data_IF_312924772432
#
_entry.id   IF_312924772432
#
_cell.length_a   1.000
_cell.length_b   1.000
_cell.length_c   1.000
_cell.angle_alpha   90.00
_cell.angle_beta   90.00
_cell.angle_gamma   90.00
#
_symmetry.space_group_name_H-M   'P 1'
#
loop_
_entity.id
_entity.type
_entity.pdbx_description
1 polymer ?
#
# COMPACT_ATOMS: atom_id res chain seq x y z
N UNK A 1 -5.36 7.61 6.99
CA UNK A 1 -4.31 7.48 6.02
C UNK A 1 -3.49 6.37 6.44
N UNK A 2 -3.29 4.78 6.09
CA UNK A 2 -2.29 3.76 6.37
C UNK A 2 -0.76 4.69 5.52
N UNK A 3 0.44 4.24 6.36
CA UNK A 3 1.44 4.61 5.69
C UNK A 3 2.33 3.27 5.80
N UNK A 4 2.80 2.54 4.86
CA UNK A 4 3.49 1.41 4.74
C UNK A 4 4.70 1.48 4.37
N UNK A 5 5.58 2.54 4.52
CA UNK A 5 7.19 2.27 3.56
C UNK A 5 8.53 1.44 4.49
N UNK A 6 7.75 0.88 5.43
CA UNK A 6 8.79 -0.82 6.42
C UNK A 6 10.29 -0.07 6.37
N UNK A 7 10.94 -1.29 7.14
CA UNK A 7 12.10 -1.11 7.65
C UNK A 7 13.01 -0.98 6.94
N UNK A 8 13.47 -0.53 5.76
CA UNK A 8 14.32 0.27 4.33
C UNK A 8 14.35 1.18 3.93
N UNK A 9 13.41 1.96 5.00
CA UNK A 9 13.39 3.30 4.65
C UNK A 9 14.90 4.33 6.11
N UNK A 10 15.37 4.90 5.91
CA UNK A 10 16.00 5.51 7.15
C UNK A 10 15.01 5.79 7.79
N UNK A 11 14.55 5.65 9.29
CA UNK A 11 13.36 5.88 10.19
C UNK A 11 13.57 7.36 11.16
N UNK A 12 15.03 7.70 10.97
CA UNK A 12 15.14 8.89 11.25
C UNK A 12 14.74 10.08 10.57
N UNK A 13 14.73 9.71 9.18
CA UNK A 13 14.27 10.99 7.91
C UNK A 13 12.45 10.56 7.72
N UNK A 14 12.13 9.60 8.44
CA UNK A 14 10.68 9.38 8.23
C UNK A 14 10.03 10.94 9.36
N UNK A 15 10.60 10.52 10.35
CA UNK A 15 10.35 11.90 11.66
C UNK A 15 9.92 13.28 10.60
N UNK A 16 10.88 13.01 10.25
CA UNK A 16 10.98 14.73 9.99
C UNK A 16 9.76 15.06 8.67
N UNK A 17 9.44 14.08 8.32
CA UNK A 17 8.90 14.28 6.55
C UNK A 17 7.67 15.09 6.81
N UNK A 18 7.46 15.94 5.96
CA UNK A 18 6.29 17.36 6.05
C UNK A 18 4.78 16.56 6.19
N UNK A 19 4.58 15.49 5.52
CA UNK A 19 3.02 14.77 5.42
C UNK A 19 2.71 14.71 6.72
N UNK A 20 3.38 14.53 7.71
CA UNK A 20 3.08 14.44 9.34
C UNK A 20 1.60 15.57 9.70
N UNK A 21 2.54 16.69 9.01
CA UNK A 21 1.99 18.07 9.08
C UNK A 21 0.76 18.38 8.36
N UNK A 22 0.46 17.77 7.52
CA UNK A 22 -1.10 17.09 6.59
C UNK A 22 -2.41 17.91 7.64
N UNK A 23 -2.84 18.88 6.86
CA UNK A 23 -4.27 18.98 7.67
C UNK A 23 -5.13 17.80 7.40
N UNK A 24 -5.89 18.01 8.77
CA UNK A 24 -7.41 16.81 8.62
C UNK A 24 -6.70 15.45 8.49
N UNK A 25 -5.15 14.94 8.97
CA UNK A 25 -5.26 13.65 8.64
C UNK A 25 -4.40 12.92 9.86
N UNK A 26 -5.31 11.79 10.07
CA UNK A 26 -4.84 10.97 10.97
C UNK A 26 -3.57 9.70 10.04
N UNK A 27 -2.64 9.37 10.87
CA UNK A 27 -1.96 8.09 10.26
C UNK A 27 -2.07 6.97 10.95
N UNK A 28 -1.84 6.28 10.31
CA UNK A 28 -1.66 4.63 10.76
C UNK A 28 -0.17 4.16 10.26
N UNK A 29 0.66 3.96 11.38
CA UNK A 29 1.91 3.63 10.61
C UNK A 29 2.01 1.90 11.49
N UNK A 30 2.96 1.29 11.18
CA UNK A 30 3.46 0.03 11.36
C UNK A 30 4.41 0.55 12.76
N UNK A 31 4.46 -0.58 13.67
CA UNK A 31 4.91 -0.64 15.09
C UNK A 31 6.62 -0.25 15.16
N UNK A 32 7.41 -0.29 14.08
CA UNK A 32 8.37 -0.14 13.68
C UNK A 32 8.52 1.37 13.09
N UNK A 33 7.82 2.25 13.40
CA UNK A 33 8.07 3.45 12.86
C UNK A 33 8.40 4.20 13.72
N UNK A 34 9.10 5.02 14.30
CA UNK A 34 9.38 5.59 15.29
C UNK A 34 8.94 7.24 15.26
N UNK A 35 8.03 7.49 14.84
CA UNK A 35 7.36 9.02 14.71
C UNK A 35 5.93 9.26 15.84
N UNK A 36 6.71 10.13 16.07
CA UNK A 36 6.17 11.06 17.91
C UNK A 36 5.24 12.11 17.19
N UNK A 37 3.97 11.97 16.89
CA UNK A 37 3.15 13.18 16.61
C UNK A 37 1.86 12.70 16.74
N UNK A 38 0.94 13.57 17.48
CA UNK A 38 -0.14 13.75 17.79
C UNK A 38 -1.09 12.87 16.99
N UNK A 39 -1.03 13.13 15.63
CA UNK A 39 -2.09 12.75 14.35
C UNK A 39 -1.45 11.42 13.97
N UNK A 40 -0.11 10.83 14.51
CA UNK A 40 0.14 9.20 14.02
C UNK A 40 0.25 8.90 15.29
N UNK A 41 -0.31 7.33 14.68
CA UNK A 41 -0.27 6.18 15.74
C UNK A 41 0.16 4.97 15.00
N UNK A 42 0.94 4.17 16.08
CA UNK A 42 1.00 2.49 15.75
C UNK A 42 -0.07 1.94 15.68
N UNK A 43 0.15 0.70 14.58
CA UNK A 43 -0.57 -0.48 15.05
C UNK A 43 0.35 -0.96 16.20
N UNK A 44 -0.60 -1.66 16.97
CA UNK A 44 -0.21 -3.11 18.07
C UNK A 44 0.78 -3.71 17.17
N UNK A 45 2.10 -4.10 18.30
CA UNK A 45 3.45 -5.31 17.68
C UNK A 45 2.93 -6.78 17.63
N UNK A 46 1.60 -7.05 18.24
CA UNK A 46 0.79 -8.00 18.30
C UNK A 46 -0.14 -8.40 17.76
N UNK A 47 -0.55 -7.38 16.73
CA UNK A 47 -1.53 -7.14 16.10
C UNK A 47 -1.26 -7.40 14.13
N UNK A 48 -1.61 -8.71 13.99
CA UNK A 48 -1.17 -9.57 13.03
C UNK A 48 -2.06 -9.11 11.44
N UNK A 49 -2.83 -8.47 11.45
CA UNK A 49 -4.01 -8.42 10.58
C UNK A 49 -4.06 -7.26 9.57
N UNK A 50 -2.71 -6.24 9.12
CA UNK A 50 -2.80 -5.30 8.82
C UNK A 50 -4.00 -4.64 7.67
N UNK A 51 -4.42 -5.54 6.96
CA UNK A 51 -5.32 -5.39 5.78
C UNK A 51 -6.45 -4.41 6.43
N UNK A 52 -6.95 -4.69 7.58
CA UNK A 52 -8.07 -4.21 8.52
C UNK A 52 -7.50 -2.47 8.42
N UNK A 53 -6.40 -2.37 8.91
CA UNK A 53 -6.09 -0.92 8.97
C UNK A 53 -6.28 -0.68 7.40
N UNK A 54 -5.59 -1.10 6.07
CA UNK A 54 -5.42 -0.52 4.84
C UNK A 54 -6.98 -0.48 4.26
N UNK A 55 -7.79 -1.30 4.72
CA UNK A 55 -9.14 -1.25 4.65
C UNK A 55 -10.41 -0.21 4.74
N UNK A 56 -9.85 0.09 5.98
CA UNK A 56 -10.31 1.10 6.80
C UNK A 56 -9.61 2.84 6.22
N UNK A 57 -8.79 3.04 5.54
CA UNK A 57 -8.02 4.07 5.24
C UNK A 57 -8.39 5.06 3.83
N UNK A 58 -9.16 6.01 3.68
CA UNK A 58 -9.34 6.79 2.77
C UNK A 58 -8.20 6.78 1.69
N UNK A 59 -6.19 6.40 1.94
CA UNK A 59 -5.82 6.41 1.12
C UNK A 59 -4.38 5.83 1.79
N UNK A 60 -3.57 4.84 1.00
CA UNK A 60 -2.96 3.62 1.26
C UNK A 60 -1.40 4.80 0.86
N UNK A 61 -0.77 4.60 1.77
CA UNK A 61 0.78 5.51 1.07
C UNK A 61 1.85 4.25 1.18
N UNK A 62 2.27 3.76 0.71
CA UNK A 62 3.42 2.30 0.54
C UNK A 62 4.44 2.12 -0.26
N UNK A 63 5.29 1.40 -0.01
CA UNK A 63 6.42 0.90 -1.44
C UNK A 63 5.38 -0.16 -2.39
N UNK A 64 5.93 -0.01 -3.40
CA UNK A 64 5.61 -1.09 -4.35
C UNK A 64 5.42 -2.62 -3.71
N UNK A 65 5.22 -3.13 -2.60
CA UNK A 65 5.58 -4.57 -2.18
C UNK A 65 4.39 -4.73 -2.37
N UNK A 66 3.91 -6.38 -2.78
CA UNK A 66 2.75 -6.78 -3.07
C UNK A 66 1.77 -7.20 -1.69
N UNK A 67 2.11 -7.53 -0.86
CA UNK A 67 1.33 -7.53 0.21
C UNK A 67 0.04 -6.16 0.30
N UNK A 68 0.94 -5.15 0.82
CA UNK A 68 0.30 -4.25 1.09
C UNK A 68 -0.42 -3.70 -0.71
N UNK A 69 0.08 -3.56 -1.82
CA UNK A 69 -0.90 -3.11 -2.77
C UNK A 69 -2.04 -3.97 -2.80
N UNK A 70 -1.65 -5.51 -2.88
CA UNK A 70 -2.60 -6.44 -3.42
C UNK A 70 -3.96 -6.29 -1.86
N UNK A 71 -3.68 -6.18 -1.20
CA UNK A 71 -4.78 -5.63 -0.27
C UNK A 71 -5.27 -4.46 -0.22
N UNK A 72 -4.59 -3.17 -0.85
CA UNK A 72 -4.96 -1.86 -1.01
C UNK A 72 -5.74 -1.99 -2.51
N UNK A 73 -5.36 -2.97 -3.21
CA UNK A 73 -6.27 -3.09 -4.30
C UNK A 73 -7.57 -3.77 -4.45
N UNK A 74 -7.49 -4.85 -3.43
CA UNK A 74 -8.61 -5.70 -3.13
C UNK A 74 -9.98 -4.63 -2.51
N UNK A 75 -9.32 -3.85 -1.46
CA UNK A 75 -10.52 -3.07 -0.37
C UNK A 75 -10.26 -1.87 -1.58
N UNK A 76 -10.48 -1.75 -2.72
CA UNK A 76 -10.39 -0.24 -3.65
C UNK A 76 -9.38 0.87 -3.30
N UNK A 77 -8.79 0.59 -2.16
CA UNK A 77 -8.11 1.87 -1.85
C UNK A 77 -7.55 2.87 -2.83
N UNK A 78 -7.36 4.21 -2.61
CA UNK A 78 -5.99 4.81 -3.68
C UNK A 78 -5.50 4.78 -3.06
N UNK A 79 -4.26 4.80 -3.91
CA UNK A 79 -2.93 4.33 -3.67
C UNK A 79 -1.73 5.12 -3.96
N UNK A 80 -0.84 5.66 -3.10
CA UNK A 80 0.20 6.58 -3.75
C UNK A 80 1.57 5.85 -3.37
N UNK A 81 2.18 5.10 -4.15
CA UNK A 81 3.21 4.21 -4.40
C UNK A 81 5.03 5.27 -4.52
N UNK A 82 6.06 4.93 -3.42
CA UNK A 82 6.59 5.52 -3.51
C UNK A 82 7.92 4.63 -4.42
N UNK A 83 7.82 5.92 -5.62
CA UNK A 83 9.13 4.95 -6.81
C UNK A 83 10.36 4.62 -6.87
N UNK A 84 10.85 3.41 -6.29
CA UNK A 84 12.28 3.54 -6.21
C UNK A 84 12.78 2.56 -7.63
N UNK A 85 13.58 3.54 -8.10
CA UNK A 85 14.23 3.45 -9.77
C UNK A 85 15.25 2.19 -9.52
N UNK A 86 15.72 1.66 -8.11
CA UNK A 86 17.19 0.78 -8.36
C UNK A 86 16.14 -0.51 -8.30
N UNK A 87 15.17 -0.75 -7.86
CA UNK A 87 14.85 -2.46 -8.08
C UNK A 87 13.96 -2.63 -9.51
N UNK A 88 14.12 -3.83 -9.84
CA UNK A 88 13.13 -4.36 -11.12
C UNK A 88 12.06 -4.58 -10.49
N UNK A 89 11.80 -5.44 -9.57
CA UNK A 89 10.56 -6.13 -9.06
C UNK A 89 9.39 -4.76 -8.85
N UNK A 90 10.03 -3.81 -7.81
CA UNK A 90 9.51 -2.06 -7.53
C UNK A 90 8.91 -1.84 -8.52
N UNK A 91 9.95 -1.92 -9.97
CA UNK A 91 9.63 -1.22 -11.24
C UNK A 91 8.38 -2.03 -11.91
N UNK A 92 8.19 -3.17 -11.74
CA UNK A 92 7.26 -4.21 -12.72
C UNK A 92 5.91 -4.09 -12.12
N UNK A 93 5.88 -3.97 -10.81
CA UNK A 93 5.00 -4.16 -9.77
C UNK A 93 4.00 -2.22 -10.16
N UNK A 94 4.53 -1.52 -10.42
CA UNK A 94 4.77 0.03 -10.66
C UNK A 94 3.99 0.47 -11.97
N UNK A 95 5.01 -0.44 -13.07
CA UNK A 95 4.50 -0.47 -14.32
C UNK A 95 2.63 -1.03 -14.31
N UNK A 96 2.93 -2.91 -13.82
CA UNK A 96 1.25 -2.93 -13.58
C UNK A 96 0.15 -1.73 -13.51
N UNK A 97 0.54 -1.58 -11.75
CA UNK A 97 -0.48 -0.21 -11.05
C UNK A 97 -1.01 0.94 -12.08
N UNK A 98 0.34 1.36 -13.10
CA UNK A 98 0.29 2.28 -13.71
C UNK A 98 -0.79 2.31 -15.17
N UNK A 99 -0.86 1.16 -15.61
CA UNK A 99 -1.10 0.96 -16.80
C UNK A 99 -3.17 0.43 -16.84
N UNK A 100 -3.13 0.11 -15.08
CA UNK A 100 -4.28 -0.40 -14.35
C UNK A 100 -4.83 0.86 -13.84
N UNK A 101 -4.37 2.21 -14.00
CA UNK A 101 -4.85 3.02 -13.58
C UNK A 101 -5.31 3.18 -11.53
N UNK A 102 -4.35 1.97 -11.13
CA UNK A 102 -4.81 1.64 -9.85
C UNK A 102 -3.70 2.30 -8.76
N UNK A 103 -2.86 3.49 -9.22
CA UNK A 103 -2.28 3.82 -8.25
C UNK A 103 -1.64 5.32 -8.83
N UNK A 104 -1.64 6.67 -8.14
CA UNK A 104 -0.13 7.79 -8.66
C UNK A 104 1.03 7.01 -7.65
N UNK A 105 2.06 7.50 -8.24
CA UNK A 105 3.81 7.79 -7.69
C UNK A 105 4.51 8.82 -7.15
N UNK A 106 4.72 8.45 -6.32
CA UNK A 106 5.53 10.03 -5.58
C UNK A 106 7.09 9.41 -5.26
N UNK A 107 8.09 10.52 -5.77
CA UNK A 107 9.45 9.78 -5.40
C UNK A 107 9.97 10.50 -4.50
N UNK A 108 11.18 9.90 -3.76
CA UNK A 108 11.64 10.08 -2.43
C UNK A 108 11.89 11.91 -2.40
N UNK A 109 12.15 12.10 -3.13
CA UNK A 109 12.80 14.02 -3.27
C UNK A 109 11.46 14.34 -3.17
N UNK A 110 10.29 14.47 -3.83
CA UNK A 110 8.81 14.46 -4.11
C UNK A 110 8.16 14.54 -2.43
N UNK A 111 8.40 13.62 -2.00
CA UNK A 111 7.86 12.84 -0.81
C UNK A 111 8.41 13.83 0.86
N UNK A 112 9.83 14.19 0.47
CA UNK A 112 10.40 15.31 1.60
C UNK A 112 10.02 16.98 1.59
N UNK A 113 8.70 16.91 0.55
CA UNK A 113 7.83 18.21 0.54
C UNK A 113 6.90 17.74 0.30
N UNK A 114 6.23 17.11 0.63
CA UNK A 114 5.03 16.62 0.22
C UNK A 114 4.31 16.69 1.40
N UNK A 115 2.58 16.85 1.53
CA UNK A 115 1.81 17.22 2.44
C UNK A 115 0.49 17.29 1.45
N UNK A 116 -0.87 16.62 2.52
CA UNK A 116 -1.59 15.75 1.65
C UNK A 116 -2.78 17.09 1.68
N UNK A 117 -3.66 17.78 0.96
CA UNK A 117 -4.24 18.70 0.66
C UNK A 117 -5.48 17.91 0.61
N UNK A 118 -6.57 18.31 0.16
CA UNK A 118 -7.90 18.33 0.22
C UNK A 118 -7.80 17.91 -1.47
N UNK A 119 -7.49 19.09 -2.28
CA UNK A 119 -7.24 19.18 -3.56
C UNK A 119 -6.35 17.47 -3.80
N UNK A 120 -5.31 17.26 -3.38
CA UNK A 120 -4.80 16.16 -3.66
C UNK A 120 -5.64 14.68 -3.28
N UNK A 121 -6.65 14.77 -2.15
CA UNK A 121 -7.29 14.09 -1.85
C UNK A 121 -8.28 14.07 -2.78
N UNK A 122 -9.16 14.75 -3.07
CA UNK A 122 -10.27 14.64 -4.78
C UNK A 122 -9.58 14.14 -5.52
N UNK A 123 -8.42 14.25 -6.01
CA UNK A 123 -8.07 13.73 -7.23
C UNK A 123 -7.56 12.24 -7.09
N UNK A 124 -6.92 11.86 -5.64
CA UNK A 124 -7.16 10.55 -5.31
C UNK A 124 -8.51 9.84 -5.45
N UNK A 125 -9.32 10.18 -4.99
CA UNK A 125 -10.47 9.74 -4.51
C UNK A 125 -11.12 9.69 -6.42
N UNK A 126 -11.03 10.21 -7.34
CA UNK A 126 -11.37 10.28 -8.78
C UNK A 126 -10.49 9.09 -9.41
N UNK A 127 -9.28 8.76 -8.59
CA UNK A 127 -8.61 7.92 -9.39
C UNK A 127 -9.04 6.45 -9.77
N UNK A 128 -10.30 6.23 -8.51
CA UNK A 128 -10.84 4.45 -9.15
C UNK A 128 -12.19 5.40 -9.55
N UNK A 129 -12.16 5.60 -10.65
CA UNK A 129 -13.81 5.80 -11.66
C UNK A 129 -14.00 4.27 -11.71
N UNK A 130 -14.99 3.83 -11.35
CA UNK A 130 -15.91 2.74 -11.71
C UNK A 130 -15.45 1.66 -12.56
N UNK A 131 -14.06 1.24 -12.20
CA UNK A 131 -13.76 0.05 -12.93
C UNK A 131 -14.58 -1.37 -12.42
N UNK A 132 -14.56 -1.65 -14.02
CA UNK A 132 -15.47 -3.24 -14.32
C UNK A 132 -14.84 -4.07 -13.93
N UNK A 133 -13.48 -4.04 -13.77
CA UNK A 133 -12.33 -5.18 -12.83
C UNK A 133 -12.17 -4.70 -11.65
N UNK A 134 -12.99 -6.07 -11.01
CA UNK A 134 -13.10 -6.31 -9.84
C UNK A 134 -11.55 -7.17 -9.34
N UNK A 135 -10.84 -6.51 -8.42
CA UNK A 135 -9.78 -7.33 -8.15
C UNK A 135 -10.24 -8.54 -6.27
N UNK A 136 -9.95 -9.19 -6.32
CA UNK A 136 -10.46 -10.24 -5.20
C UNK A 136 -9.47 -10.58 -4.65
N UNK A 137 -9.55 -11.13 -3.26
CA UNK A 137 -8.99 -12.46 -2.65
C UNK A 137 -9.29 -13.72 -3.55
N UNK A 138 -8.35 -13.92 -3.98
CA UNK A 138 -7.98 -14.89 -4.60
C UNK A 138 -7.66 -16.19 -4.27
N UNK A 139 -7.12 -16.44 -2.90
CA UNK A 139 -6.49 -17.29 -2.28
C UNK A 139 -6.64 -18.73 -2.31
N UNK A 140 -8.39 -19.00 -1.62
CA UNK A 140 -9.12 -19.91 -2.36
C UNK A 140 -8.52 -20.15 -3.68
N UNK A 141 -8.84 -19.78 -4.80
CA UNK A 141 -8.77 -19.99 -6.07
C UNK A 141 -7.66 -20.92 -6.36
N UNK A 142 -6.52 -20.09 -6.08
CA UNK A 142 -5.01 -20.57 -5.76
C UNK A 142 -4.65 -21.89 -5.16
N UNK A 143 -5.38 -22.04 -3.92
CA UNK A 143 -5.09 -22.90 -3.18
C UNK A 143 -5.61 -24.59 -3.74
N UNK A 144 -7.25 -24.17 -4.31
CA UNK A 144 -7.81 -25.04 -5.25
C UNK A 144 -6.66 -25.75 -6.58
N UNK A 145 -6.04 -24.88 -7.14
CA UNK A 145 -5.06 -25.12 -8.44
C UNK A 145 -3.97 -25.76 -7.91
N UNK A 146 -3.54 -25.52 -6.45
CA UNK A 146 -2.16 -26.25 -5.99
C UNK A 146 -2.59 -27.64 -5.86
N UNK A 147 -3.97 -27.86 -4.98
CA UNK A 147 -4.31 -29.31 -5.12
C UNK A 147 -4.56 -30.06 -6.02
N UNK A 148 -5.20 -29.29 -7.15
CA UNK A 148 -5.43 -30.13 -8.61
C UNK A 148 -4.25 -30.59 -8.48
N UNK A 149 -3.11 -29.84 -9.14
CA UNK A 149 -1.65 -30.08 -9.37
C UNK A 149 -0.96 -31.50 -8.51
N UNK A 150 -1.56 -31.16 -7.31
CA UNK A 150 -0.79 -32.57 -6.31
C UNK A 150 -1.49 -33.49 -6.82
N UNK A 151 -3.10 -33.48 -6.66
CA UNK A 151 -3.49 -34.59 -6.73
C UNK A 151 -2.98 -35.27 -8.33
N UNK A 152 -2.97 -35.07 -8.74
CA UNK A 152 -2.80 -35.18 -10.71
C UNK A 152 -1.26 -35.78 -10.64
N UNK A 153 -0.61 -34.87 -9.61
CA UNK A 153 1.01 -35.84 -9.77
C UNK A 153 0.59 -37.31 -9.08
N UNK A 154 0.06 -37.26 -8.12
CA UNK A 154 -0.02 -38.74 -7.16
C UNK A 154 -0.92 -39.67 -7.78
N UNK A 155 -1.81 -39.50 -8.99
CA UNK A 155 -2.58 -40.25 -10.15
C UNK A 155 -1.43 -40.70 -11.23
N UNK A 156 0.08 -40.51 -11.15
CA UNK A 156 1.19 -40.67 -11.78
C UNK A 156 1.62 -41.31 -11.21
N UNK A 157 1.91 -41.96 -10.08
CA UNK A 157 2.72 -42.68 -9.63
C UNK A 157 2.15 -43.84 -9.04
#
# INVERSE_FOLDING_TARGET
>A
MFFGLGMKIDIKQLERLPIWDSPNCTFIVSSNVQVQRPNVFSIPKDYIESQHYIAAADLVISKPGWGIVSEAVCARKPLLILDRQTMKEDQNTILYLKENHLCKTITWNELHHFVIDEAFMKKMRSQYPFHNTFFSNQADMVSKQILQVLRNKNDRV
#
